data_IF_967613283376
#
_entry.id   IF_967613283376
#
_cell.length_a   1.000
_cell.length_b   1.000
_cell.length_c   1.000
_cell.angle_alpha   90.00
_cell.angle_beta   90.00
_cell.angle_gamma   90.00
#
_symmetry.space_group_name_H-M   'P 1'
#
loop_
_entity.id
_entity.type
_entity.pdbx_description
1 polymer ?
#
# COMPACT_ATOMS: atom_id res chain seq x y z
N UNK A 1 25.85 5.77 7.23
CA UNK A 1 25.19 4.28 6.95
C UNK A 1 23.76 4.51 7.12
N UNK A 2 23.19 3.45 6.27
CA UNK A 2 21.59 3.15 6.79
C UNK A 2 21.48 1.88 7.07
N UNK A 3 20.42 2.18 8.37
CA UNK A 3 19.96 0.66 8.99
C UNK A 3 19.33 -0.04 7.81
N UNK A 4 19.56 -0.86 7.16
CA UNK A 4 18.99 -1.77 6.14
C UNK A 4 17.89 -2.48 6.73
N UNK A 5 17.73 -3.30 7.86
CA UNK A 5 17.17 -4.13 8.41
C UNK A 5 15.90 -3.15 8.83
N UNK A 6 16.45 -1.76 9.29
CA UNK A 6 14.46 -0.88 9.67
C UNK A 6 14.51 -0.60 8.18
N UNK A 7 14.78 -0.29 7.69
CA UNK A 7 14.62 0.57 5.92
C UNK A 7 14.31 -1.01 5.46
N UNK A 8 14.30 -1.92 5.17
CA UNK A 8 13.18 -2.96 4.68
C UNK A 8 12.42 -3.19 5.68
N UNK A 9 12.25 -3.21 6.37
CA UNK A 9 10.68 -3.87 7.19
C UNK A 9 10.22 -2.58 7.14
N UNK A 10 10.62 -1.30 6.99
CA UNK A 10 9.55 0.15 6.40
C UNK A 10 8.81 -0.28 5.18
N UNK A 11 9.94 -0.61 4.00
CA UNK A 11 9.62 -0.81 2.37
C UNK A 11 8.41 -1.81 2.53
N UNK A 12 8.78 -3.49 3.14
CA UNK A 12 7.51 -4.09 3.14
C UNK A 12 5.91 -3.94 3.75
N UNK A 13 6.38 -2.84 4.77
CA UNK A 13 5.34 -2.10 5.33
C UNK A 13 4.43 -1.33 4.87
N UNK A 14 5.07 -0.48 4.16
CA UNK A 14 5.04 0.16 3.13
C UNK A 14 3.96 0.03 1.67
N UNK A 15 4.74 -0.79 1.04
CA UNK A 15 4.08 -1.67 0.42
C UNK A 15 2.73 -2.31 0.71
N UNK A 16 2.92 -3.24 1.34
CA UNK A 16 1.91 -3.86 1.93
C UNK A 16 0.59 -2.31 2.48
N UNK A 17 0.80 -1.57 2.88
CA UNK A 17 -0.31 -0.41 2.57
C UNK A 17 -0.88 0.05 1.58
N UNK A 18 0.37 -0.10 0.10
CA UNK A 18 -0.24 0.04 -1.11
C UNK A 18 -1.17 -1.08 -1.24
N UNK A 19 -1.19 -2.44 -1.18
CA UNK A 19 -1.67 -3.63 -1.62
C UNK A 19 -3.17 -3.37 -0.93
N UNK A 20 -2.81 -2.96 0.56
CA UNK A 20 -4.48 -3.10 1.00
C UNK A 20 -5.41 -2.07 0.79
N UNK A 21 -4.77 -0.97 0.36
CA UNK A 21 -5.78 0.12 -0.24
C UNK A 21 -6.25 0.38 -1.96
N UNK A 22 -5.16 -0.50 -2.77
CA UNK A 22 -5.73 -0.97 -3.52
C UNK A 22 -6.94 -1.87 -3.48
N UNK A 23 -6.80 -2.79 -2.79
CA UNK A 23 -7.75 -4.32 -2.74
C UNK A 23 -8.80 -3.62 -1.99
N UNK A 24 -8.78 -2.34 -0.93
CA UNK A 24 -9.95 -2.60 -0.40
C UNK A 24 -11.14 -1.37 -0.97
N UNK A 25 -10.08 -0.59 -2.06
CA UNK A 25 -11.01 0.33 -2.70
C UNK A 25 -11.47 -0.49 -3.85
N UNK A 26 -11.46 -1.56 -4.55
CA UNK A 26 -11.67 -2.54 -5.60
C UNK A 26 -12.89 -3.22 -4.88
N UNK A 27 -12.76 -4.05 -3.53
CA UNK A 27 -13.36 -5.27 -3.04
C UNK A 27 -15.22 -4.37 -2.78
N UNK A 28 -14.84 -2.98 -1.56
CA UNK A 28 -15.28 -2.83 -0.70
C UNK A 28 -16.12 -0.70 -1.73
N UNK A 29 -15.83 -1.23 -2.77
CA UNK A 29 -16.88 -0.23 -3.73
C UNK A 29 -16.17 1.15 -3.49
N UNK A 30 -15.04 1.18 -3.56
CA UNK A 30 -14.68 2.20 -3.48
C UNK A 30 -14.07 3.49 -2.04
N UNK A 31 -13.53 1.98 -1.11
CA UNK A 31 -13.26 2.47 -0.08
C UNK A 31 -11.66 3.17 -0.19
N UNK A 32 -11.75 4.40 0.61
CA UNK A 32 -10.20 5.00 0.33
C UNK A 32 -9.47 4.86 1.59
N UNK A 33 -8.03 4.82 1.00
CA UNK A 33 -7.24 5.46 2.34
C UNK A 33 -7.40 6.58 2.51
N UNK A 34 -7.88 6.98 4.18
CA UNK A 34 -7.79 8.54 4.78
C UNK A 34 -6.55 8.99 5.56
N UNK A 35 -5.67 8.13 6.12
CA UNK A 35 -4.71 8.00 6.66
C UNK A 35 -4.04 6.86 6.60
N UNK A 36 -2.64 7.22 7.23
CA UNK A 36 -1.83 5.72 7.45
C UNK A 36 -0.60 5.74 8.31
N UNK A 37 -0.36 4.72 9.12
CA UNK A 37 1.24 5.44 9.86
C UNK A 37 1.97 4.07 9.63
N UNK A 38 2.81 4.24 9.27
CA UNK A 38 3.93 3.28 8.76
C UNK A 38 4.93 2.59 10.47
N UNK A 39 5.20 1.55 10.61
CA UNK A 39 6.19 1.23 11.28
C UNK A 39 6.71 0.12 11.12
N UNK A 40 8.20 -0.15 11.63
CA UNK A 40 9.13 -1.13 11.16
C UNK A 40 8.35 -2.96 11.62
N UNK A 41 7.49 -2.62 12.67
CA UNK A 41 6.69 -4.17 13.49
C UNK A 41 5.23 -3.89 13.07
N UNK A 42 4.43 -3.41 13.51
CA UNK A 42 3.34 -3.10 12.75
C UNK A 42 2.53 -2.09 11.72
N UNK A 43 1.98 -1.63 11.24
CA UNK A 43 1.54 -0.45 10.51
C UNK A 43 -0.59 -0.45 10.72
N UNK A 44 -0.93 1.10 10.33
CA UNK A 44 -2.20 1.14 10.47
C UNK A 44 -2.51 2.31 9.19
N UNK A 45 -3.54 1.51 8.78
CA UNK A 45 -5.08 2.46 7.64
C UNK A 45 -5.71 2.51 7.93
N UNK A 46 -6.19 3.71 7.78
CA UNK A 46 -7.73 4.71 8.27
C UNK A 46 -8.03 4.35 7.10
N UNK A 47 -9.29 3.61 6.67
CA UNK A 47 -10.69 3.98 5.50
C UNK A 47 -11.58 4.34 5.57
N UNK A 48 -11.82 4.95 5.06
CA UNK A 48 -13.42 5.68 4.73
C UNK A 48 -13.87 5.79 3.48
N UNK A 49 -15.65 5.52 3.28
CA UNK A 49 -16.49 5.36 4.18
C UNK A 49 -16.64 3.66 4.56
N UNK A 50 -16.65 2.97 5.60
CA UNK A 50 -16.52 1.49 5.60
C UNK A 50 -16.88 1.20 6.97
N UNK A 51 -17.98 0.41 7.44
CA UNK A 51 -18.05 -0.34 8.61
C UNK A 51 -17.77 -1.89 8.36
N UNK A 52 -16.32 -2.20 8.80
CA UNK A 52 -15.55 -3.51 8.86
C UNK A 52 -16.72 -4.33 9.01
N UNK A 53 -16.65 -5.53 9.17
CA UNK A 53 -17.22 -6.82 9.65
C UNK A 53 -16.44 -7.53 9.54
N UNK A 54 -16.00 -8.88 10.39
CA UNK A 54 -15.00 -9.81 10.62
C UNK A 54 -14.77 -10.50 9.13
N UNK A 55 -15.75 -10.99 8.55
CA UNK A 55 -15.77 -10.98 7.12
C UNK A 55 -15.35 -10.41 5.94
N UNK A 56 -15.72 -9.15 6.19
CA UNK A 56 -14.70 -8.32 5.30
C UNK A 56 -13.05 -8.35 5.60
N UNK A 57 -13.03 -8.18 6.73
CA UNK A 57 -11.52 -8.05 7.52
C UNK A 57 -10.76 -9.19 6.81
N UNK A 58 -11.38 -10.51 6.87
CA UNK A 58 -10.97 -12.22 6.64
C UNK A 58 -10.71 -11.50 4.86
N UNK A 59 -11.82 -11.03 4.35
CA UNK A 59 -12.08 -11.14 2.49
C UNK A 59 -10.67 -10.32 2.29
N UNK A 60 -10.28 -8.86 2.96
CA UNK A 60 -9.05 -7.71 3.04
C UNK A 60 -7.85 -9.08 3.30
N UNK A 61 -8.13 -9.53 3.76
CA UNK A 61 -6.85 -10.19 4.69
C UNK A 61 -6.36 -11.34 3.54
N UNK A 62 -7.28 -12.26 2.97
CA UNK A 62 -6.96 -13.33 2.17
C UNK A 62 -6.68 -12.79 0.84
N UNK A 63 -7.45 -11.69 0.37
CA UNK A 63 -6.93 -11.30 -0.81
C UNK A 63 -5.40 -10.66 -0.64
N UNK A 64 -4.92 -9.99 -0.09
CA UNK A 64 -3.49 -9.53 0.06
C UNK A 64 -3.03 -10.61 0.11
N UNK A 65 -2.90 -11.43 1.07
CA UNK A 65 -2.16 -13.01 1.16
C UNK A 65 -2.04 -13.86 -0.44
N UNK A 66 -2.94 -13.77 -1.45
CA UNK A 66 -3.21 -14.04 -2.55
C UNK A 66 -2.34 -13.80 -3.09
N UNK A 67 -2.40 -12.09 -3.29
CA UNK A 67 -0.93 -11.54 -4.16
C UNK A 67 0.19 -11.53 -3.47
N UNK A 68 0.53 -11.69 -2.15
CA UNK A 68 1.83 -11.50 -1.62
C UNK A 68 2.48 -12.78 -1.77
N UNK A 69 1.36 -14.13 -2.04
CA UNK A 69 2.23 -15.14 -2.66
C UNK A 69 2.48 -15.71 -4.38
N UNK A 70 2.60 -14.51 -5.26
CA UNK A 70 2.68 -14.42 -6.31
C UNK A 70 4.18 -13.21 -6.84
N UNK A 71 4.90 -13.42 -7.87
CA UNK A 71 5.92 -13.10 -7.73
C UNK A 71 5.30 -11.75 -8.95
N UNK A 72 4.54 -10.73 -8.31
CA UNK A 72 3.92 -9.25 -9.07
C UNK A 72 5.24 -8.31 -8.77
N UNK A 73 5.68 -7.37 -9.73
CA UNK A 73 6.93 -6.52 -10.14
C UNK A 73 6.00 -5.32 -9.20
N UNK A 74 6.86 -4.39 -8.60
CA UNK A 74 6.52 -3.17 -8.42
C UNK A 74 7.56 -2.06 -8.58
N UNK A 75 6.69 -1.13 -9.77
CA UNK A 75 7.67 -0.39 -10.42
C UNK A 75 7.61 1.22 -9.78
N UNK A 76 8.34 2.08 -10.68
CA UNK A 76 7.96 3.48 -10.41
C UNK A 76 8.44 4.29 -11.77
N UNK A 77 7.93 5.22 -11.71
CA UNK A 77 7.81 6.17 -13.20
C UNK A 77 7.84 7.66 -12.57
N UNK A 78 7.74 7.98 -13.56
CA UNK A 78 7.22 9.70 -13.01
C UNK A 78 6.19 9.91 -14.33
N UNK A 79 5.11 10.07 -13.81
CA UNK A 79 4.09 10.28 -14.67
C UNK A 79 3.17 11.93 -14.18
N UNK A 80 2.82 12.19 -15.76
CA UNK A 80 1.72 13.62 -15.09
C UNK A 80 0.77 13.82 -14.84
N UNK A 81 0.14 14.64 -14.08
CA UNK A 81 -1.55 14.13 -13.42
C UNK A 81 -2.46 13.58 -14.42
N UNK A 82 -2.05 14.02 -16.06
CA UNK A 82 -3.16 13.64 -16.65
C UNK A 82 -3.03 12.29 -17.09
N UNK A 83 -1.93 11.99 -17.51
CA UNK A 83 -1.32 10.42 -17.49
C UNK A 83 -1.91 9.94 -16.33
N UNK A 84 -1.77 9.88 -14.81
CA UNK A 84 -2.14 9.36 -13.92
C UNK A 84 -3.68 9.24 -14.00
N UNK A 85 -4.96 10.25 -14.22
CA UNK A 85 -6.07 10.33 -14.21
C UNK A 85 -6.61 9.71 -15.35
N UNK A 86 -6.32 9.45 -16.42
CA UNK A 86 -6.50 8.42 -17.71
C UNK A 86 -6.24 6.64 -17.22
N UNK A 87 -5.57 6.15 -16.51
CA UNK A 87 -5.11 5.44 -15.84
C UNK A 87 -5.95 4.86 -14.43
N UNK A 88 -6.17 5.76 -13.67
CA UNK A 88 -7.09 5.98 -12.13
C UNK A 88 -7.77 6.73 -11.87
N UNK A 89 -9.09 6.47 -11.38
CA UNK A 89 -9.90 7.34 -10.62
C UNK A 89 -9.05 8.59 -9.74
N UNK A 90 -9.38 9.89 -9.56
CA UNK A 90 -8.62 11.50 -8.64
C UNK A 90 -8.72 10.84 -7.61
N UNK A 91 -10.16 10.05 -7.08
CA UNK A 91 -10.51 9.89 -5.97
C UNK A 91 -10.06 8.65 -4.76
N UNK A 92 -9.22 7.54 -6.25
CA UNK A 92 -8.37 6.70 -5.59
C UNK A 92 -7.18 7.10 -5.27
N UNK A 93 -6.56 8.37 -6.20
CA UNK A 93 -4.80 8.63 -6.25
C UNK A 93 -4.74 9.74 -4.84
N UNK A 94 -5.87 10.30 -4.45
CA UNK A 94 -5.87 11.38 -3.48
C UNK A 94 -5.11 12.66 -3.80
N UNK A 95 -4.58 12.74 -5.28
CA UNK A 95 -4.25 13.55 -5.78
C UNK A 95 -4.88 15.19 -5.69
N UNK A 96 -5.90 15.35 -5.22
CA UNK A 96 -6.39 16.50 -4.87
C UNK A 96 -5.69 17.34 -3.50
N UNK A 97 -4.68 16.52 -2.89
CA UNK A 97 -4.18 17.02 -1.73
C UNK A 97 -2.40 16.97 -2.27
N UNK A 98 -2.26 17.26 -3.08
CA UNK A 98 -1.24 17.21 -3.70
C UNK A 98 -1.25 18.97 -4.50
N UNK A 99 -0.16 19.84 -4.03
CA UNK A 99 -0.05 21.18 -4.49
C UNK A 99 0.02 20.95 -6.40
N UNK A 100 -1.18 21.99 -6.83
CA UNK A 100 -1.33 22.18 -8.42
C UNK A 100 0.10 22.31 -9.01
N UNK A 101 1.12 23.18 -8.01
CA UNK A 101 2.46 23.44 -8.95
C UNK A 101 3.02 22.27 -9.81
N UNK A 102 2.86 20.98 -8.47
CA UNK A 102 3.51 19.67 -8.89
C UNK A 102 3.03 19.39 -10.14
N UNK A 103 3.54 19.28 -11.09
CA UNK A 103 3.05 18.28 -12.83
C UNK A 103 3.61 17.16 -13.03
N UNK A 104 5.17 16.85 -12.38
CA UNK A 104 5.69 15.45 -12.51
C UNK A 104 5.51 14.77 -11.44
N UNK A 105 5.07 13.96 -11.27
CA UNK A 105 4.62 12.67 -10.06
C UNK A 105 5.58 11.43 -10.12
N UNK A 106 6.13 11.06 -9.15
CA UNK A 106 6.93 9.76 -8.77
C UNK A 106 5.40 8.67 -8.49
N UNK A 107 5.25 7.81 -9.42
CA UNK A 107 4.40 7.06 -9.00
C UNK A 107 4.76 5.51 -8.94
N UNK A 108 3.77 4.86 -7.44
CA UNK A 108 4.26 3.08 -7.54
C UNK A 108 3.21 2.42 -8.09
N UNK A 109 3.50 1.22 -8.78
CA UNK A 109 2.09 0.73 -9.77
C UNK A 109 3.21 -0.62 -9.09
N UNK A 110 1.90 -1.70 -8.81
CA UNK A 110 2.12 -2.78 -8.03
C UNK A 110 1.18 -3.45 -9.33
N UNK A 111 2.03 -4.31 -10.11
CA UNK A 111 0.88 -4.94 -11.26
C UNK A 111 0.96 -4.09 -11.92
N UNK A 112 -0.30 -4.73 -12.98
CA UNK A 112 -0.62 -4.27 -14.36
C UNK A 112 -1.84 -3.66 -13.36
N UNK A 113 -2.78 -3.60 -12.45
CA UNK A 113 -4.13 -3.64 -12.01
C UNK A 113 -4.36 -3.64 -10.38
N UNK A 114 -3.14 -3.98 -9.64
CA UNK A 114 -3.68 -3.97 -8.22
C UNK A 114 -3.15 -2.43 -7.43
N UNK A 115 -2.39 -1.65 -7.77
CA UNK A 115 -2.58 0.01 -7.24
C UNK A 115 -1.15 0.33 -7.94
N UNK A 116 -1.91 1.93 -8.37
CA UNK A 116 -0.95 2.66 -8.77
C UNK A 116 -1.46 4.42 -8.35
N UNK A 117 -0.25 4.61 -7.58
CA UNK A 117 -0.35 5.77 -6.80
C UNK A 117 0.89 6.96 -6.78
N UNK A 118 0.74 8.15 -6.63
CA UNK A 118 1.85 9.03 -6.47
C UNK A 118 2.16 8.54 -5.09
N UNK A 119 3.58 8.63 -5.19
CA UNK A 119 4.22 8.32 -3.69
C UNK A 119 5.70 8.24 -3.53
N UNK A 120 6.63 9.25 -2.85
CA UNK A 120 7.71 9.65 -2.71
C UNK A 120 8.65 8.43 -1.97
N UNK A 121 8.22 7.81 -1.28
CA UNK A 121 8.36 6.93 -0.10
C UNK A 121 9.27 5.50 -0.99
N UNK A 122 9.77 4.69 0.00
CA UNK A 122 10.73 3.66 -0.94
C UNK A 122 9.65 2.62 -0.76
N UNK A 123 9.85 1.53 -1.76
CA UNK A 123 8.84 0.36 -1.51
C UNK A 123 9.78 -1.08 -1.92
N UNK A 124 9.26 -2.56 -1.75
CA UNK A 124 10.18 -3.18 -2.40
C UNK A 124 9.74 -3.64 -3.26
N UNK A 125 10.42 -4.41 -4.23
CA UNK A 125 10.39 -4.55 -5.63
C UNK A 125 9.59 -5.55 -6.43
N UNK A 126 9.01 -6.53 -5.57
CA UNK A 126 8.07 -7.78 -5.47
C UNK A 126 7.27 -8.36 -4.36
N UNK A 127 5.84 -8.01 -4.61
CA UNK A 127 5.03 -8.58 -3.44
C UNK A 127 5.75 -9.78 -3.07
N UNK A 128 6.11 -10.68 -2.94
CA UNK A 128 6.76 -11.84 -2.30
C UNK A 128 7.82 -11.56 -1.74
N UNK A 129 8.30 -10.11 -1.42
CA UNK A 129 9.13 -9.55 -0.48
C UNK A 129 8.67 -8.93 1.09
N UNK A 130 6.89 -9.20 0.97
CA UNK A 130 6.28 -8.60 1.56
C UNK A 130 5.55 -9.34 2.74
N UNK A 131 5.77 -10.83 2.24
CA UNK A 131 5.07 -11.72 3.13
C UNK A 131 3.98 -11.57 3.38
N UNK A 132 3.49 -12.63 4.28
CA UNK A 132 1.58 -12.60 4.83
C UNK A 132 1.52 -11.54 5.10
N UNK A 133 -0.23 -11.37 5.08
CA UNK A 133 -0.25 -10.09 5.91
C UNK A 133 -1.29 -9.96 6.95
N UNK A 134 -1.21 -9.57 8.34
CA UNK A 134 -2.25 -10.54 9.09
C UNK A 134 -3.06 -9.24 9.76
N UNK A 135 -3.99 -8.84 9.85
CA UNK A 135 -4.95 -7.72 10.13
C UNK A 135 -5.01 -7.81 12.01
N UNK A 136 -4.53 -7.48 12.78
CA UNK A 136 -4.63 -7.89 13.73
C UNK A 136 -5.54 -6.62 14.91
N UNK A 137 -6.10 -5.85 14.24
CA UNK A 137 -7.17 -5.14 14.88
C UNK A 137 -7.71 -4.42 14.24
N UNK A 138 -8.93 -3.78 14.72
CA UNK A 138 -9.71 -3.22 14.26
C UNK A 138 -10.53 -2.17 15.74
N UNK A 139 -10.43 -0.45 14.57
CA UNK A 139 -11.36 0.57 15.56
C UNK A 139 -11.85 1.13 15.02
N UNK A 140 -12.95 2.00 15.57
CA UNK A 140 -13.79 3.26 15.09
C UNK A 140 -13.18 3.98 15.21
N UNK A 141 -13.12 5.57 14.07
CA UNK A 141 -12.24 6.57 14.25
C UNK A 141 -13.25 7.63 14.08
N UNK A 142 -15.35 7.15 14.40
CA UNK A 142 -15.69 7.81 13.61
C UNK A 142 -16.25 8.60 12.21
N UNK A 143 -17.44 9.02 12.21
CA UNK A 143 -17.63 9.11 10.85
C UNK A 143 -17.20 8.56 9.90
N UNK A 144 -17.66 7.02 10.38
CA UNK A 144 -17.26 6.32 8.70
C UNK A 144 -15.94 5.66 8.50
N UNK A 145 -15.19 6.30 9.50
CA UNK A 145 -13.58 5.75 9.35
C UNK A 145 -13.67 4.87 9.96
N UNK A 146 -12.72 3.56 9.93
CA UNK A 146 -12.13 2.16 10.55
C UNK A 146 -10.98 2.46 10.11
N UNK A 147 -9.77 2.68 11.30
CA UNK A 147 -8.59 2.06 11.67
C UNK A 147 -8.36 0.27 11.26
N UNK A 148 -7.33 -0.03 10.71
CA UNK A 148 -7.00 -1.41 10.58
C UNK A 148 -5.80 -1.34 11.20
N UNK A 149 -5.24 -1.81 12.12
CA UNK A 149 -4.16 -2.09 12.49
C UNK A 149 -3.20 -4.00 11.70
N UNK A 150 -2.49 -3.70 11.33
CA UNK A 150 -1.45 -5.14 10.77
C UNK A 150 0.37 -5.50 10.68
N UNK A 151 0.34 -6.28 10.70
CA UNK A 151 1.24 -6.95 10.72
C UNK A 151 1.84 -8.38 9.77
N UNK A 152 3.39 -7.97 9.49
CA UNK A 152 3.84 -8.78 8.13
C UNK A 152 4.55 -10.30 9.01
N UNK A 153 4.21 -11.03 8.12
CA UNK A 153 5.22 -12.32 8.46
C UNK A 153 6.40 -12.70 7.51
N UNK A 154 6.83 -13.24 7.59
CA UNK A 154 8.44 -13.75 6.83
C UNK A 154 7.87 -13.58 5.26
N UNK A 155 8.96 -13.12 4.62
CA UNK A 155 8.74 -12.50 3.08
C UNK A 155 8.76 -14.18 2.93
N UNK A 156 8.49 -14.36 1.63
CA UNK A 156 8.98 -15.75 0.65
C UNK A 156 10.33 -15.59 -0.24
N UNK A 157 10.57 -13.62 0.01
CA UNK A 157 11.92 -13.52 -1.01
C UNK A 157 12.10 -12.33 -0.39
N UNK A 158 13.89 -12.40 -0.33
CA UNK A 158 14.58 -11.24 0.58
C UNK A 158 15.53 -10.79 -0.42
N UNK A 159 15.48 -9.49 -0.56
CA UNK A 159 16.52 -8.77 -0.53
C UNK A 159 17.81 -8.27 0.07
N UNK A 160 18.71 -8.35 -0.61
CA UNK A 160 20.22 -8.18 0.22
C UNK A 160 20.45 -6.62 -0.07
N UNK A 161 20.81 -5.63 0.42
CA UNK A 161 21.23 -4.87 -0.17
C UNK A 161 22.35 -4.41 -1.52
N UNK A 162 21.98 -4.02 -2.30
CA UNK A 162 23.07 -3.91 -3.58
C UNK A 162 23.68 -2.79 -3.25
N UNK A 163 24.86 -3.05 -2.69
CA UNK A 163 25.51 -1.53 -2.55
C UNK A 163 25.79 -0.68 -3.78
N UNK A 164 25.41 -1.04 -5.06
CA UNK A 164 25.49 -0.12 -6.29
C UNK A 164 24.11 0.40 -6.72
N UNK A 165 23.46 0.16 -6.27
CA UNK A 165 21.92 1.35 -5.91
C UNK A 165 22.11 2.19 -4.93
N UNK A 166 23.02 3.02 -5.01
CA UNK A 166 23.13 4.32 -3.96
C UNK A 166 23.40 5.85 -5.18
#
# INVERSE_FOLDING_TARGET
NIDWHRRYSHMRMHTAQHLMSGLAYEIFNGVRTVGNQIHSTHSRIDFNPISFDQTMLDELSSSANELTNQSIEITNSIMTREQINAIMPEDRTNMNLLPKSVKNLRVVKIGENVDLCPCAGTHVTNLEEVGSVNIISKKSKGKGTQRVTYELGEPIRTISPNLDII
#
